data_IF_894760635852
#
_entry.id   IF_894760635852
#
_cell.length_a   1.000
_cell.length_b   1.000
_cell.length_c   1.000
_cell.angle_alpha   90.00
_cell.angle_beta   90.00
_cell.angle_gamma   90.00
#
_symmetry.space_group_name_H-M   'P 1'
#
loop_
_entity.id
_entity.type
_entity.pdbx_description
1 polymer ?
#
# COMPACT_ATOMS: atom_id res chain seq x y z
N UNK A 1 5.41 25.39 -30.33
CA UNK A 1 3.94 24.71 -29.35
C UNK A 1 4.04 24.66 -28.06
N UNK A 2 3.04 25.05 -27.59
CA UNK A 2 2.94 24.75 -25.90
C UNK A 2 2.31 22.85 -26.03
N UNK A 3 3.23 22.13 -25.67
CA UNK A 3 2.96 20.73 -25.19
C UNK A 3 2.12 20.33 -24.30
N UNK A 4 1.11 20.45 -24.17
CA UNK A 4 0.27 19.87 -23.23
C UNK A 4 0.22 18.04 -22.74
N UNK A 5 0.34 18.10 -21.21
CA UNK A 5 0.71 17.36 -20.30
C UNK A 5 -0.27 17.32 -19.84
N UNK A 6 -0.73 15.51 -20.22
CA UNK A 6 -2.70 15.62 -20.51
C UNK A 6 -2.13 13.88 -19.41
N UNK A 7 -1.19 13.09 -19.07
CA UNK A 7 -0.98 12.03 -18.64
C UNK A 7 -1.25 12.01 -16.75
N UNK A 8 -1.70 11.14 -16.78
CA UNK A 8 -2.06 10.66 -14.69
C UNK A 8 -1.80 9.50 -14.66
N UNK A 9 -1.22 9.35 -13.74
CA UNK A 9 -0.44 7.84 -13.50
C UNK A 9 -0.73 7.53 -12.00
N UNK A 10 -1.56 6.52 -12.05
CA UNK A 10 -1.44 5.73 -10.48
C UNK A 10 -0.59 4.93 -10.13
N UNK A 11 0.53 5.26 -9.12
CA UNK A 11 1.04 4.39 -8.16
C UNK A 11 0.54 3.51 -6.98
N UNK A 12 0.57 2.22 -7.30
CA UNK A 12 -0.61 1.33 -6.40
C UNK A 12 0.12 1.38 -5.10
N UNK A 13 -0.50 0.63 -4.53
CA UNK A 13 -0.58 0.28 -3.06
C UNK A 13 0.65 -0.45 -2.34
N UNK A 14 0.93 -1.33 -3.81
CA UNK A 14 2.03 -2.40 -3.78
C UNK A 14 3.49 -2.16 -4.77
N UNK A 15 3.17 -1.56 -5.81
CA UNK A 15 4.02 -1.71 -6.86
C UNK A 15 5.69 -1.36 -6.32
N UNK A 16 5.70 -0.40 -6.18
CA UNK A 16 7.02 0.24 -5.95
C UNK A 16 7.72 -0.63 -5.06
N UNK A 17 7.33 -1.13 -3.73
CA UNK A 17 7.66 -2.47 -2.66
C UNK A 17 8.20 -3.53 -3.24
N UNK A 18 6.91 -4.23 -4.15
CA UNK A 18 7.32 -5.30 -4.63
C UNK A 18 8.55 -5.45 -5.84
N UNK A 19 8.54 -4.23 -6.52
CA UNK A 19 9.26 -4.40 -7.85
C UNK A 19 11.02 -4.15 -7.38
N UNK A 20 11.26 -3.45 -6.45
CA UNK A 20 12.21 -3.11 -5.98
C UNK A 20 12.69 -3.95 -4.96
N UNK A 21 14.49 -3.73 -4.70
CA UNK A 21 15.37 -4.69 -3.60
C UNK A 21 15.34 -3.84 -2.97
N UNK A 22 15.51 -4.69 -1.25
CA UNK A 22 15.71 -3.30 -0.22
C UNK A 22 16.70 -2.39 -0.03
N UNK A 23 17.84 -2.35 -0.80
CA UNK A 23 18.72 -1.76 -1.08
C UNK A 23 18.00 -0.05 -1.70
N UNK A 24 16.90 0.02 -2.50
CA UNK A 24 15.98 1.02 -2.92
C UNK A 24 15.26 1.35 -1.87
N UNK A 25 15.00 1.01 -0.60
CA UNK A 25 14.05 1.65 0.31
C UNK A 25 15.53 2.82 0.66
N UNK A 26 14.96 3.59 0.11
CA UNK A 26 16.45 4.78 0.69
C UNK A 26 15.59 6.37 0.15
N UNK A 27 15.62 7.18 0.30
CA UNK A 27 15.51 9.00 0.04
C UNK A 27 15.32 8.50 -1.62
N UNK A 28 17.13 8.21 -1.80
CA UNK A 28 17.23 8.03 -3.65
C UNK A 28 16.76 6.68 -4.43
N UNK A 29 16.29 5.32 -3.48
CA UNK A 29 15.65 4.47 -4.53
C UNK A 29 13.80 5.50 -4.91
N UNK A 30 13.48 5.57 -3.50
CA UNK A 30 11.94 6.52 -3.67
C UNK A 30 12.25 7.53 -4.77
N UNK A 31 13.09 8.51 -4.88
CA UNK A 31 13.03 9.53 -6.10
C UNK A 31 13.62 8.91 -6.91
N UNK A 32 14.35 7.98 -7.55
CA UNK A 32 14.65 7.15 -9.01
C UNK A 32 13.25 6.79 -9.50
N UNK A 33 12.43 6.27 -8.57
CA UNK A 33 10.62 6.31 -8.89
C UNK A 33 10.19 7.14 -10.18
N UNK A 34 10.10 8.79 -9.39
CA UNK A 34 9.51 9.87 -9.82
C UNK A 34 10.47 10.37 -11.19
N UNK A 35 12.01 10.38 -10.90
CA UNK A 35 12.15 10.65 -12.34
C UNK A 35 12.04 9.77 -13.36
N UNK A 36 12.13 8.53 -13.23
CA UNK A 36 11.45 7.79 -13.97
C UNK A 36 10.44 8.14 -15.09
N UNK A 37 9.04 8.15 -14.04
CA UNK A 37 8.31 8.64 -14.36
C UNK A 37 7.98 10.44 -15.33
N UNK A 38 8.64 11.47 -14.80
CA UNK A 38 9.07 12.05 -14.81
C UNK A 38 9.81 12.72 -16.40
N UNK A 39 10.59 11.36 -16.47
CA UNK A 39 11.34 11.73 -17.90
C UNK A 39 10.13 11.52 -19.07
N UNK A 40 8.80 11.14 -18.92
CA UNK A 40 7.96 11.13 -20.01
C UNK A 40 7.35 12.64 -20.24
N UNK A 41 7.39 13.24 -21.64
CA UNK A 41 6.67 14.59 -21.99
C UNK A 41 5.84 14.83 -21.76
N UNK A 42 4.39 13.75 -21.48
CA UNK A 42 3.25 13.82 -21.52
C UNK A 42 2.71 13.73 -20.09
N UNK A 43 3.78 13.41 -19.00
CA UNK A 43 3.20 13.23 -17.59
C UNK A 43 2.93 14.95 -17.00
N UNK A 44 1.53 14.97 -16.53
CA UNK A 44 1.13 16.01 -15.58
C UNK A 44 0.81 15.52 -14.42
N UNK A 45 0.87 14.51 -13.72
CA UNK A 45 0.58 14.27 -12.47
C UNK A 45 0.93 13.22 -11.58
N UNK A 46 1.10 12.49 -10.63
CA UNK A 46 1.69 11.50 -10.24
C UNK A 46 0.29 11.41 -8.99
N UNK A 47 -0.31 10.24 -8.78
CA UNK A 47 -0.97 9.87 -7.71
C UNK A 47 -0.25 8.84 -6.97
N UNK A 48 -0.08 8.94 -5.41
CA UNK A 48 0.54 8.02 -4.96
C UNK A 48 -0.78 7.62 -3.97
N UNK A 49 -0.55 6.15 -4.17
CA UNK A 49 -2.13 5.28 -3.14
C UNK A 49 -1.45 4.86 -2.03
N UNK A 50 -2.29 5.54 -0.72
CA UNK A 50 -1.43 5.32 0.51
C UNK A 50 -1.73 4.60 1.48
N UNK A 51 -3.12 3.46 0.81
CA UNK A 51 -3.37 2.51 1.59
C UNK A 51 -4.60 1.46 0.80
N UNK A 52 -4.43 0.35 1.62
CA UNK A 52 -5.05 -0.47 1.39
C UNK A 52 -6.33 -0.75 2.49
N UNK A 53 -7.15 -1.56 2.99
CA UNK A 53 -7.13 -1.39 4.26
C UNK A 53 -6.64 -0.83 5.90
N UNK A 54 -5.53 -0.85 5.63
CA UNK A 54 -4.15 -0.63 6.25
C UNK A 54 -3.13 0.57 5.70
N UNK A 55 -2.63 1.24 6.10
CA UNK A 55 -2.09 2.04 5.86
C UNK A 55 -0.93 1.72 5.23
N UNK A 56 0.34 2.41 4.31
CA UNK A 56 1.12 2.07 3.77
C UNK A 56 2.17 2.58 4.68
N UNK A 57 1.82 3.85 5.48
CA UNK A 57 2.95 4.53 6.35
C UNK A 57 2.77 4.05 7.54
N UNK A 58 3.72 5.05 8.80
CA UNK A 58 3.44 4.88 10.20
C UNK A 58 2.35 6.03 10.16
N UNK A 59 0.91 5.65 10.27
CA UNK A 59 0.29 6.49 10.69
C UNK A 59 -0.13 5.96 12.16
N UNK A 60 -0.89 7.19 12.67
CA UNK A 60 -1.56 7.22 14.12
C UNK A 60 -2.82 6.67 13.98
N UNK A 61 -3.62 7.14 13.49
CA UNK A 61 -4.66 6.73 13.53
C UNK A 61 -5.41 5.39 12.90
N UNK A 62 -4.57 5.20 11.99
CA UNK A 62 -4.61 3.49 11.12
C UNK A 62 -3.80 2.80 11.61
N UNK A 63 -4.46 1.55 11.42
CA UNK A 63 -2.92 -0.18 11.92
C UNK A 63 -1.88 0.11 10.37
N UNK A 64 -0.83 0.43 10.43
CA UNK A 64 0.05 0.41 8.94
C UNK A 64 0.00 -1.09 8.55
N UNK A 65 0.45 -1.41 7.67
CA UNK A 65 0.39 -3.01 7.05
C UNK A 65 1.21 -4.08 7.75
N UNK A 66 2.32 -3.39 8.06
CA UNK A 66 3.62 -4.26 9.03
C UNK A 66 2.85 -3.93 10.31
N UNK A 67 1.65 -3.89 11.27
CA UNK A 67 1.11 -3.98 12.72
C UNK A 67 1.81 -5.01 13.36
N UNK A 68 1.28 -6.30 12.64
CA UNK A 68 1.62 -7.29 12.99
C UNK A 68 2.84 -8.27 12.75
N UNK A 69 3.83 -7.27 11.76
CA UNK A 69 4.76 -7.79 11.14
C UNK A 69 5.81 -8.10 12.67
N UNK A 70 6.59 -8.90 12.70
CA UNK A 70 8.04 -9.45 13.20
C UNK A 70 8.59 -9.50 11.61
N UNK A 71 9.84 -8.17 11.83
CA UNK A 71 10.76 -8.36 11.38
C UNK A 71 11.77 -9.08 11.17
N UNK A 72 12.29 -9.68 12.11
CA UNK A 72 13.15 -10.43 12.60
C UNK A 72 12.74 -12.10 12.70
N UNK A 73 11.34 -12.33 12.93
CA UNK A 73 10.54 -13.07 12.98
C UNK A 73 11.26 -14.29 11.95
N UNK A 74 10.36 -15.51 11.87
CA UNK A 74 10.60 -16.69 10.83
C UNK A 74 9.69 -16.28 9.52
N UNK A 75 9.92 -17.02 8.81
CA UNK A 75 8.16 -16.70 7.85
C UNK A 75 7.61 -17.35 7.77
N UNK A 76 7.89 -18.14 8.88
CA UNK A 76 6.05 -19.02 9.09
C UNK A 76 5.16 -17.85 11.13
N UNK A 77 5.39 -16.76 10.63
CA UNK A 77 4.85 -16.28 11.82
C UNK A 77 3.24 -15.79 11.63
N UNK A 78 2.82 -15.47 12.56
CA UNK A 78 1.24 -15.10 12.91
C UNK A 78 0.98 -14.09 11.76
N UNK A 79 0.98 -13.04 11.18
CA UNK A 79 0.98 -12.49 10.36
C UNK A 79 0.99 -12.85 9.29
N UNK A 80 1.77 -13.73 8.64
CA UNK A 80 1.87 -13.90 6.95
C UNK A 80 1.30 -15.23 7.09
N UNK A 81 0.03 -15.89 7.95
CA UNK A 81 -0.06 -17.18 7.75
C UNK A 81 -0.87 -17.63 6.48
N UNK A 82 -1.75 -16.27 6.53
CA UNK A 82 -2.28 -16.67 5.20
C UNK A 82 -2.02 -16.49 3.30
N UNK A 83 -0.52 -16.27 3.81
CA UNK A 83 0.57 -16.35 2.71
C UNK A 83 0.67 -18.00 2.58
N UNK A 84 0.87 -18.32 1.22
CA UNK A 84 1.32 -19.70 0.69
C UNK A 84 2.90 -19.59 1.09
N UNK A 85 3.78 -20.58 1.75
CA UNK A 85 4.90 -20.76 1.77
C UNK A 85 5.92 -20.02 1.31
N UNK A 86 6.27 -20.06 0.07
CA UNK A 86 6.74 -19.51 -0.75
C UNK A 86 6.61 -17.85 -1.38
N UNK A 87 5.52 -17.39 -0.43
CA UNK A 87 5.11 -16.37 -0.75
C UNK A 87 5.70 -15.31 1.17
N UNK A 88 5.98 -16.10 2.01
CA UNK A 88 6.42 -15.85 3.34
C UNK A 88 7.96 -15.63 3.28
N UNK A 89 8.77 -15.86 2.03
CA UNK A 89 9.77 -15.24 2.35
C UNK A 89 10.41 -13.90 1.60
N UNK A 90 11.40 -13.52 2.01
CA UNK A 90 11.72 -12.03 1.24
C UNK A 90 12.27 -12.58 0.18
N UNK A 91 11.50 -12.21 -0.95
CA UNK A 91 12.01 -12.57 -2.23
C UNK A 91 11.50 -11.18 -3.47
N UNK A 92 12.06 -10.77 -4.52
CA UNK A 92 11.66 -9.59 -5.02
C UNK A 92 10.49 -10.29 -6.06
N UNK A 93 9.32 -9.61 -6.54
CA UNK A 93 8.62 -9.71 -7.62
C UNK A 93 7.48 -10.04 -6.55
N UNK A 94 7.13 -10.61 -5.03
CA UNK A 94 6.55 -11.02 -4.59
C UNK A 94 5.50 -9.90 -3.79
N UNK A 95 4.16 -10.32 -3.93
CA UNK A 95 3.26 -9.32 -3.28
C UNK A 95 2.85 -10.05 -1.90
N UNK A 96 3.94 -10.62 -1.12
CA UNK A 96 3.58 -11.23 0.39
C UNK A 96 4.86 -10.75 1.07
N UNK A 97 5.46 -11.52 1.69
CA UNK A 97 6.56 -10.76 3.16
C UNK A 97 7.30 -9.31 2.72
N UNK A 98 7.90 -9.44 1.30
CA UNK A 98 8.43 -8.51 0.85
C UNK A 98 7.93 -6.96 0.79
N UNK A 99 6.42 -7.12 0.74
CA UNK A 99 5.58 -5.86 0.28
C UNK A 99 5.81 -4.84 1.91
N UNK A 100 4.91 -6.21 2.92
CA UNK A 100 5.41 -5.75 4.42
C UNK A 100 6.55 -5.17 4.93
N UNK A 101 7.61 -6.04 4.57
CA UNK A 101 8.75 -5.56 5.28
C UNK A 101 9.40 -4.61 4.30
N UNK A 102 9.26 -4.54 3.32
CA UNK A 102 9.55 -3.30 2.69
C UNK A 102 8.97 -1.62 3.15
N UNK A 103 7.51 -1.66 3.81
CA UNK A 103 7.35 -0.80 4.04
C UNK A 103 7.71 -0.15 5.37
N UNK A 104 7.91 -1.23 6.31
CA UNK A 104 8.18 -1.40 7.60
C UNK A 104 10.45 -1.10 7.48
N UNK A 105 10.38 -1.59 6.62
CA UNK A 105 12.13 -1.11 6.63
C UNK A 105 12.24 0.23 5.85
N UNK A 106 11.35 1.07 5.46
CA UNK A 106 11.16 2.32 5.74
C UNK A 106 10.96 3.14 6.65
N UNK A 107 10.65 2.40 7.71
CA UNK A 107 9.75 3.50 8.51
C UNK A 107 10.86 2.93 10.16
N UNK A 108 11.31 2.00 9.38
CA UNK A 108 12.95 1.24 10.60
C UNK A 108 14.02 2.42 10.47
N UNK A 109 13.86 3.05 8.82
CA UNK A 109 15.28 3.83 8.57
C UNK A 109 14.72 5.23 8.78
N UNK A 110 13.29 5.70 9.34
CA UNK A 110 12.96 7.05 9.43
C UNK A 110 12.83 7.73 8.29
N UNK A 111 12.04 7.15 6.93
CA UNK A 111 11.69 7.72 6.12
C UNK A 111 10.27 7.46 5.46
N UNK A 112 9.63 8.69 5.61
CA UNK A 112 8.30 9.22 4.83
C UNK A 112 8.45 9.27 3.66
N UNK A 113 8.18 8.25 3.07
CA UNK A 113 8.42 7.79 1.38
C UNK A 113 7.80 8.53 0.40
N UNK A 114 6.10 8.56 1.26
CA UNK A 114 5.11 9.82 0.65
C UNK A 114 5.41 11.07 0.41
N UNK A 115 6.12 11.53 1.63
CA UNK A 115 7.17 12.76 1.79
C UNK A 115 8.18 13.06 0.75
N UNK A 116 9.08 12.13 0.62
CA UNK A 116 9.96 12.24 -0.18
C UNK A 116 9.63 12.12 -1.99
N UNK A 117 8.35 11.28 -2.39
CA UNK A 117 7.76 11.11 -3.40
C UNK A 117 7.06 12.63 -4.42
N UNK A 118 6.61 12.92 -2.84
CA UNK A 118 5.81 14.39 -3.27
C UNK A 118 6.91 15.67 -3.32
N UNK A 119 7.92 15.60 -2.87
CA UNK A 119 9.13 16.77 -3.14
C UNK A 119 9.64 16.59 -3.79
N UNK A 120 10.10 14.97 -4.61
CA UNK A 120 10.40 14.78 -5.93
C UNK A 120 9.64 15.38 -7.07
N UNK A 121 8.67 14.80 -6.27
CA UNK A 121 7.81 15.73 -7.39
C UNK A 121 7.53 17.01 -8.29
N UNK A 122 7.97 17.51 -7.19
CA UNK A 122 7.81 19.46 -6.91
C UNK A 122 9.30 19.60 -7.91
N UNK A 123 10.20 18.98 -7.31
CA UNK A 123 11.41 19.13 -8.28
C UNK A 123 11.88 18.72 -9.54
N UNK A 124 10.32 17.85 -9.94
CA UNK A 124 10.58 17.30 -11.48
C UNK A 124 9.63 18.27 -12.00
N UNK A 125 8.55 19.22 -11.91
CA UNK A 125 7.68 19.71 -12.50
C UNK A 125 6.72 18.94 -12.33
N UNK A 126 5.90 18.31 -11.86
CA UNK A 126 5.13 17.22 -11.81
C UNK A 126 4.06 17.35 -11.11
N UNK A 127 2.59 17.14 -11.02
CA UNK A 127 2.11 17.20 -10.01
C UNK A 127 1.98 16.18 -8.91
N UNK A 128 2.06 16.01 -7.62
CA UNK A 128 2.19 14.80 -6.98
C UNK A 128 0.75 15.09 -6.15
N UNK A 129 0.25 14.00 -5.93
CA UNK A 129 -1.06 13.98 -5.00
C UNK A 129 -1.46 12.62 -4.87
N UNK A 130 -1.81 12.57 -3.26
CA UNK A 130 -2.36 11.61 -2.54
C UNK A 130 -3.87 10.94 -2.94
N UNK A 131 -3.76 9.15 -3.43
CA UNK A 131 -4.69 8.69 -3.93
C UNK A 131 -5.03 7.94 -2.54
N UNK A 132 -6.51 7.81 -2.11
CA UNK A 132 -7.03 7.16 -0.86
C UNK A 132 -7.83 5.99 -1.66
N UNK A 133 -7.50 4.68 -1.44
CA UNK A 133 -8.64 3.40 -1.37
C UNK A 133 -9.72 3.62 -0.23
N UNK A 134 -11.07 3.80 -1.29
CA UNK A 134 -12.20 4.00 0.14
C UNK A 134 -12.61 2.90 0.52
N UNK A 135 -12.64 1.69 -0.13
CA UNK A 135 -13.44 0.92 0.61
C UNK A 135 -12.49 -0.93 -0.03
N UNK A 136 -11.19 -0.43 -0.20
CA UNK A 136 -10.59 -1.85 -0.55
C UNK A 136 -11.15 -3.36 -0.67
N UNK A 137 -11.45 -4.42 -1.19
CA UNK A 137 -11.99 -5.25 -0.72
C UNK A 137 -11.00 -6.54 -0.95
N UNK A 138 -10.15 -6.64 -1.41
CA UNK A 138 -9.11 -8.03 -1.81
C UNK A 138 -8.88 -8.59 -0.79
N UNK A 139 -9.51 -9.80 -0.85
CA UNK A 139 -9.61 -11.21 -0.39
C UNK A 139 -10.45 -11.44 0.72
N UNK A 140 -11.46 -10.36 0.97
CA UNK A 140 -12.16 -10.30 2.07
C UNK A 140 -12.62 -11.47 2.90
N UNK A 141 -12.61 -12.49 1.68
CA UNK A 141 -13.06 -13.84 2.12
C UNK A 141 -11.79 -14.62 2.64
N UNK A 142 -10.87 -13.75 2.62
CA UNK A 142 -9.70 -14.78 3.81
C UNK A 142 -9.08 -13.50 4.91
N UNK A 143 -10.11 -14.13 5.70
CA UNK A 143 -10.52 -13.03 6.90
C UNK A 143 -8.79 -12.87 7.89
N UNK A 144 -7.81 -13.66 7.51
CA UNK A 144 -6.36 -13.41 8.15
C UNK A 144 -5.67 -12.66 7.19
N UNK A 145 -5.62 -12.79 5.94
CA UNK A 145 -5.03 -11.83 5.15
C UNK A 145 -4.38 -10.53 6.21
N UNK A 146 -3.44 -10.13 5.67
CA UNK A 146 -2.49 -8.71 6.78
C UNK A 146 -2.88 -7.69 6.51
N UNK A 147 -3.24 -7.72 5.44
CA UNK A 147 -3.79 -6.21 5.22
C UNK A 147 -5.07 -5.31 5.95
N UNK A 148 -5.37 -7.01 6.09
CA UNK A 148 -7.15 -6.44 7.07
C UNK A 148 -7.15 -6.05 8.68
N UNK A 149 -7.43 -4.65 8.66
CA UNK A 149 -7.52 -4.31 10.21
C UNK A 149 -8.53 -4.73 11.41
N UNK A 150 -7.80 -4.65 12.60
CA UNK A 150 -8.64 -4.86 13.34
C UNK A 150 -10.34 -4.74 13.61
N UNK A 151 -10.05 -3.02 13.47
CA UNK A 151 -11.70 -2.97 12.89
C UNK A 151 -12.29 -3.70 11.95
N UNK A 152 -11.95 -3.88 11.07
CA UNK A 152 -12.94 -4.69 9.90
C UNK A 152 -12.96 -6.08 10.08
N UNK A 153 -11.80 -6.84 10.81
CA UNK A 153 -12.30 -8.22 11.77
C UNK A 153 -12.91 -8.50 12.93
N UNK A 154 -13.03 -7.27 13.69
CA UNK A 154 -13.88 -7.27 14.76
C UNK A 154 -15.04 -6.87 14.41
N UNK A 155 -15.51 -6.58 13.76
CA UNK A 155 -16.89 -5.38 13.19
C UNK A 155 -17.54 -5.90 11.97
N UNK A 156 -17.94 -7.20 11.75
CA UNK A 156 -18.25 -7.46 10.56
C UNK A 156 -20.27 -7.17 10.48
N UNK A 157 -20.59 -6.38 11.39
CA UNK A 157 -21.47 -6.24 11.71
C UNK A 157 -21.82 -4.68 10.95
N UNK A 158 -19.94 -4.32 10.60
CA UNK A 158 -19.51 -2.66 9.10
C UNK A 158 -19.41 -3.00 8.17
N UNK A 159 -19.76 -4.66 7.80
CA UNK A 159 -19.82 -5.10 6.74
C UNK A 159 -21.02 -4.77 5.67
N UNK A 160 -20.82 -4.52 4.56
CA UNK A 160 -21.98 -4.15 3.07
C UNK A 160 -23.29 -5.37 3.46
N UNK A 161 -22.65 -6.44 3.40
CA UNK A 161 -23.85 -8.01 3.42
C UNK A 161 -23.26 -9.20 4.34
N UNK A 162 -23.22 -8.95 5.96
CA UNK A 162 -22.72 -9.87 6.87
C UNK A 162 -23.35 -10.98 6.97
N UNK A 163 -24.83 -11.36 6.26
CA UNK A 163 -25.80 -12.33 5.78
C UNK A 163 -25.40 -13.29 4.64
N UNK A 164 -24.52 -12.73 4.04
CA UNK A 164 -24.06 -14.16 3.35
C UNK A 164 -22.69 -13.49 2.31
N UNK A 165 -22.09 -14.23 1.61
CA UNK A 165 -20.83 -14.70 1.38
C UNK A 165 -20.93 -15.05 -0.20
N UNK A 166 -21.30 -14.27 -1.36
CA UNK A 166 -21.23 -15.00 -2.55
C UNK A 166 -19.94 -13.87 -3.02
N UNK A 167 -19.26 -13.01 -2.84
CA UNK A 167 -17.97 -12.54 -3.04
C UNK A 167 -17.32 -11.79 -1.90
N UNK A 168 -16.18 -11.63 -2.21
CA UNK A 168 -14.99 -11.00 -1.32
C UNK A 168 -15.40 -9.11 -1.36
N UNK A 169 -15.89 -8.67 -2.38
CA UNK A 169 -16.98 -7.64 -2.60
C UNK A 169 -18.49 -6.89 -1.14
N UNK A 170 -18.49 -8.27 -0.46
CA UNK A 170 -19.67 -8.64 0.65
C UNK A 170 -19.26 -7.75 2.47
N UNK A 171 -17.91 -8.39 2.07
CA UNK A 171 -16.96 -8.03 3.38
C UNK A 171 -16.80 -6.57 3.39
N UNK A 172 -16.95 -5.76 2.07
CA UNK A 172 -16.44 -4.24 2.11
C UNK A 172 -17.03 -3.30 2.98
N UNK A 173 -17.08 -2.28 3.83
CA UNK A 173 -17.58 -1.91 4.70
C UNK A 173 -18.69 -1.18 3.64
N UNK A 174 -19.71 -0.70 4.90
CA UNK A 174 -21.40 0.21 4.64
C UNK A 174 -20.78 1.91 5.01
N UNK A 175 -20.89 2.20 4.10
CA UNK A 175 -20.52 3.68 4.21
C UNK A 175 -21.62 4.21 4.87
N UNK A 176 -23.58 3.37 4.86
CA UNK A 176 -24.18 4.26 5.30
C UNK A 176 -24.12 4.07 6.75
N UNK A 177 -23.16 3.67 7.41
CA UNK A 177 -22.58 3.54 9.13
C UNK A 177 -21.85 4.92 9.18
N UNK A 178 -22.16 5.09 11.02
CA UNK A 178 -21.58 6.54 11.23
C UNK A 178 -19.92 6.24 11.49
N UNK A 179 -19.70 4.82 11.77
CA UNK A 179 -18.40 4.09 12.09
C UNK A 179 -17.32 3.67 10.85
N UNK A 180 -18.09 3.94 10.17
CA UNK A 180 -17.42 3.87 8.09
C UNK A 180 -17.25 5.02 8.45
#
# INVERSE_FOLDING_TARGET
>A
MVTRKNLIINEDNAHFYISHPPQDMTEEGLTRLVQTYAASENLKAITFNVNVQRALFHSEVWEPLYHDYDPDGPPDQPALQWLPPHQRELRPGCHGRTWVHHLWLLHARGIDHFKVWLEACRRYGVEGWLSVRMNDCHHNDHKDAFWHPTLWRERPDLHRAPYRDEGWFEGAFDYGKPEV
#
